data_IF_594209798442
#
_entry.id   IF_594209798442
#
_cell.length_a   1.000
_cell.length_b   1.000
_cell.length_c   1.000
_cell.angle_alpha   90.00
_cell.angle_beta   90.00
_cell.angle_gamma   90.00
#
_symmetry.space_group_name_H-M   'P 1'
#
loop_
_entity.id
_entity.type
_entity.pdbx_description
1 polymer ?
#
# COMPACT_ATOMS: atom_id res chain seq x y z
N UNK A 1 -21.16 9.88 -7.47
CA UNK A 1 -21.34 9.55 -6.12
C UNK A 1 -20.58 10.95 -5.66
N UNK A 2 -21.13 11.62 -4.44
CA UNK A 2 -20.15 12.32 -3.77
C UNK A 2 -19.39 11.54 -2.10
N UNK A 3 -18.29 11.94 -2.05
CA UNK A 3 -17.35 11.03 -1.16
C UNK A 3 -17.11 12.44 0.11
N UNK A 4 -16.29 11.71 1.01
CA UNK A 4 -15.79 11.99 2.16
C UNK A 4 -14.60 11.10 2.17
N UNK A 5 -13.26 11.81 2.18
CA UNK A 5 -12.06 11.27 1.81
C UNK A 5 -11.37 11.08 3.27
N UNK A 6 -11.05 10.25 3.98
CA UNK A 6 -9.85 10.32 5.16
C UNK A 6 -8.74 9.92 4.91
N UNK A 7 -7.67 10.87 5.03
CA UNK A 7 -6.39 10.68 4.53
C UNK A 7 -5.40 10.05 5.62
N UNK A 8 -4.48 9.84 5.22
CA UNK A 8 -3.34 9.21 5.99
C UNK A 8 -2.82 10.06 6.55
N UNK A 9 -2.72 9.95 8.16
CA UNK A 9 -2.24 11.25 8.76
C UNK A 9 -0.41 11.27 8.90
N UNK A 10 0.51 10.30 8.34
CA UNK A 10 1.45 10.04 7.86
C UNK A 10 1.40 10.57 5.91
N UNK A 11 0.51 10.73 5.85
CA UNK A 11 0.87 11.66 4.25
C UNK A 11 -0.69 12.19 3.69
N UNK A 12 -0.84 13.26 4.15
CA UNK A 12 -1.57 14.79 4.13
C UNK A 12 -1.75 14.86 3.12
N UNK A 13 -0.46 15.38 2.43
CA UNK A 13 -0.54 16.69 0.94
C UNK A 13 -0.95 16.25 0.12
N UNK A 14 -0.36 14.92 -0.52
CA UNK A 14 -1.26 14.43 -1.61
C UNK A 14 -2.58 14.30 -2.09
N UNK A 15 -3.20 13.74 -1.02
CA UNK A 15 -4.91 13.97 -1.03
C UNK A 15 -5.32 15.09 -1.41
N UNK A 16 -4.69 16.37 -0.48
CA UNK A 16 -4.93 17.37 -0.10
C UNK A 16 -5.14 18.44 -1.53
N UNK A 17 -4.07 18.13 -2.30
CA UNK A 17 -3.56 18.78 -3.81
C UNK A 17 -4.51 18.03 -4.78
N UNK A 18 -4.46 16.81 -4.54
CA UNK A 18 -5.26 15.86 -5.83
C UNK A 18 -7.09 16.34 -5.35
N UNK A 19 -7.73 16.85 -4.16
CA UNK A 19 -8.67 17.01 -3.93
C UNK A 19 -8.69 18.74 -4.09
N UNK A 20 -8.04 19.29 -3.81
CA UNK A 20 -7.46 20.68 -4.89
C UNK A 20 -7.93 20.82 -6.12
N UNK A 21 -7.12 19.91 -7.35
CA UNK A 21 -7.49 19.75 -8.20
C UNK A 21 -8.66 19.39 -8.63
N UNK A 22 -9.42 18.42 -7.71
CA UNK A 22 -10.97 18.72 -8.15
C UNK A 22 -11.42 19.85 -7.77
N UNK A 23 -11.59 20.89 -7.16
CA UNK A 23 -12.28 21.95 -6.81
C UNK A 23 -12.03 23.22 -7.75
N UNK A 24 -11.02 22.99 -8.60
CA UNK A 24 -10.44 23.48 -9.44
C UNK A 24 -10.83 23.83 -10.94
N UNK A 25 -11.00 22.28 -11.09
CA UNK A 25 -12.07 22.03 -12.07
C UNK A 25 -13.38 22.05 -12.09
N UNK A 26 -14.01 23.10 -11.01
CA UNK A 26 -15.36 23.00 -11.13
C UNK A 26 -16.54 22.55 -10.51
N UNK A 27 -15.34 21.01 -9.40
CA UNK A 27 -16.74 19.94 -8.63
C UNK A 27 -17.79 20.98 -8.08
N UNK A 28 -19.05 20.51 -7.81
CA UNK A 28 -20.11 21.21 -7.13
C UNK A 28 -19.25 21.22 -5.33
N UNK A 29 -19.71 21.86 -4.73
CA UNK A 29 -19.59 22.43 -3.21
C UNK A 29 -20.26 20.98 -2.46
N UNK A 30 -19.37 20.17 -1.98
CA UNK A 30 -19.94 19.07 -1.07
C UNK A 30 -19.47 18.02 -1.80
N UNK A 31 -19.24 17.48 -2.72
CA UNK A 31 -19.55 16.52 -3.86
C UNK A 31 -18.21 15.63 -3.22
N UNK A 32 -16.72 16.15 -2.90
CA UNK A 32 -15.87 16.23 -3.05
C UNK A 32 -14.96 16.34 -1.32
N UNK A 33 -15.24 15.71 -0.39
CA UNK A 33 -14.63 16.63 0.96
C UNK A 33 -13.28 15.49 1.64
N UNK A 34 -12.92 16.25 2.00
CA UNK A 34 -10.93 16.08 2.67
C UNK A 34 -11.28 16.14 4.15
N UNK A 35 -10.99 15.09 5.12
CA UNK A 35 -11.04 15.41 6.27
C UNK A 35 -9.78 14.32 6.77
N UNK A 36 -9.27 15.37 8.18
CA UNK A 36 -8.25 14.52 8.90
C UNK A 36 -8.59 14.44 10.35
N UNK A 37 -7.83 13.62 10.77
CA UNK A 37 -8.48 13.91 12.38
C UNK A 37 -7.93 12.24 12.65
N UNK A 38 -9.17 11.75 14.34
CA UNK A 38 -8.30 10.37 15.01
C UNK A 38 -9.33 9.25 14.15
N UNK A 39 -8.35 8.57 13.75
CA UNK A 39 -9.53 7.41 12.75
C UNK A 39 -10.00 6.52 13.23
N UNK A 40 -10.03 6.15 14.59
CA UNK A 40 -10.82 5.59 15.06
C UNK A 40 -12.69 6.23 15.42
N UNK A 41 -12.87 7.75 16.08
CA UNK A 41 -13.42 8.61 15.74
C UNK A 41 -13.98 9.40 14.64
N UNK A 42 -13.52 9.35 13.48
CA UNK A 42 -14.03 9.44 12.37
C UNK A 42 -14.60 8.11 12.22
N UNK A 43 -14.29 7.33 12.33
CA UNK A 43 -14.69 5.97 11.61
C UNK A 43 -16.12 5.49 12.25
N UNK A 44 -16.33 5.65 13.57
CA UNK A 44 -17.27 5.27 14.46
C UNK A 44 -18.15 6.20 14.33
N UNK A 45 -18.33 7.74 13.94
CA UNK A 45 -19.15 8.60 13.37
C UNK A 45 -19.66 8.36 12.42
N UNK A 46 -18.78 8.32 10.93
CA UNK A 46 -19.25 8.55 9.30
C UNK A 46 -19.67 6.94 9.32
N UNK A 47 -19.48 5.95 9.60
CA UNK A 47 -20.01 4.80 9.54
C UNK A 47 -21.19 4.39 9.73
N UNK A 48 -21.66 4.49 11.22
CA UNK A 48 -23.20 4.79 11.67
C UNK A 48 -24.00 5.20 10.95
N UNK A 49 -23.28 6.47 10.45
CA UNK A 49 -24.47 7.90 10.05
C UNK A 49 -24.98 7.34 9.02
N UNK A 50 -26.70 7.79 8.94
CA UNK A 50 -27.69 7.42 7.97
C UNK A 50 -27.24 7.54 6.50
N UNK A 51 -26.81 8.77 6.34
CA UNK A 51 -26.52 9.29 5.02
C UNK A 51 -25.31 8.59 3.93
N UNK A 52 -24.28 7.76 5.00
CA UNK A 52 -23.67 7.13 4.31
C UNK A 52 -24.03 5.85 4.17
N UNK A 53 -23.89 5.46 2.55
CA UNK A 53 -24.41 3.77 1.96
C UNK A 53 -23.96 2.64 1.65
N UNK A 54 -22.30 3.30 1.47
CA UNK A 54 -20.90 2.36 1.39
C UNK A 54 -19.70 3.16 1.98
N UNK A 55 -18.92 2.24 2.38
CA UNK A 55 -17.42 2.55 3.05
C UNK A 55 -16.53 2.30 1.92
N UNK A 56 -15.03 2.27 1.59
CA UNK A 56 -14.35 1.61 0.98
C UNK A 56 -12.85 2.17 1.96
N UNK A 57 -12.04 0.98 2.27
CA UNK A 57 -11.12 1.46 3.13
C UNK A 57 -9.91 0.03 2.68
N UNK A 58 -8.79 0.93 2.73
CA UNK A 58 -7.28 0.64 1.96
C UNK A 58 -6.42 0.29 3.00
N UNK A 59 -5.95 -0.51 3.98
CA UNK A 59 -4.87 -0.38 4.94
C UNK A 59 -4.63 -2.02 5.48
N UNK A 60 -4.57 -2.20 6.84
CA UNK A 60 -4.46 -3.09 7.15
C UNK A 60 -5.33 -4.12 7.46
N UNK A 61 -5.12 -5.99 7.56
CA UNK A 61 -6.19 -6.48 7.35
C UNK A 61 -7.38 -6.73 9.07
N UNK A 62 -6.27 -6.04 10.16
CA UNK A 62 -7.12 -6.07 11.46
C UNK A 62 -7.71 -4.63 11.38
N UNK A 63 -7.48 -3.48 11.48
CA UNK A 63 -8.35 -2.54 11.07
C UNK A 63 -9.80 -2.53 10.22
N UNK A 64 -9.39 -3.56 8.91
CA UNK A 64 -10.32 -3.99 7.83
C UNK A 64 -11.54 -4.40 8.56
N UNK A 65 -11.02 -5.48 9.42
CA UNK A 65 -12.08 -6.56 10.07
C UNK A 65 -13.16 -5.72 10.98
N UNK A 66 -12.26 -4.46 11.61
CA UNK A 66 -12.81 -3.58 12.45
C UNK A 66 -14.34 -2.69 11.76
N UNK A 67 -13.63 -2.09 10.59
CA UNK A 67 -14.67 -1.36 10.14
C UNK A 67 -15.63 -2.27 9.28
N UNK A 68 -15.21 -3.47 8.63
CA UNK A 68 -16.26 -4.40 8.01
C UNK A 68 -17.21 -4.93 9.08
N UNK A 69 -16.78 -5.07 10.11
CA UNK A 69 -17.79 -5.35 11.57
C UNK A 69 -18.51 -4.27 11.63
N UNK A 70 -18.19 -3.21 11.69
CA UNK A 70 -19.07 -2.13 12.14
C UNK A 70 -19.87 -1.44 10.98
N UNK A 71 -19.72 -1.55 9.76
CA UNK A 71 -20.80 -1.14 8.34
C UNK A 71 -21.15 -2.90 8.29
N UNK A 72 -21.13 -3.76 8.78
CA UNK A 72 -22.03 -5.15 8.84
C UNK A 72 -23.12 -4.47 9.68
N UNK A 73 -23.02 -4.04 10.73
CA UNK A 73 -24.07 -3.63 11.86
C UNK A 73 -25.59 -2.99 11.37
N UNK A 74 -24.83 -2.14 10.29
CA UNK A 74 -25.74 -1.18 9.73
C UNK A 74 -25.95 -1.44 7.93
N UNK A 75 -25.75 -2.70 7.57
CA UNK A 75 -26.02 -2.98 6.29
C UNK A 75 -25.50 -2.45 5.01
N UNK A 76 -24.04 -2.01 5.44
CA UNK A 76 -23.21 -0.76 4.37
C UNK A 76 -22.59 -1.39 3.35
N UNK A 77 -22.60 -1.45 2.61
CA UNK A 77 -21.84 -1.82 1.46
C UNK A 77 -20.02 -1.57 1.65
N UNK A 78 -19.76 -2.66 1.73
CA UNK A 78 -18.12 -2.62 2.02
C UNK A 78 -17.00 -2.84 0.72
N UNK A 79 -15.95 -2.11 0.76
CA UNK A 79 -15.26 -2.65 -0.05
C UNK A 79 -13.53 -2.62 0.88
N UNK A 80 -12.78 -3.68 0.82
CA UNK A 80 -11.69 -3.77 1.44
C UNK A 80 -10.98 -4.26 0.49
N UNK A 81 -9.47 -3.02 0.38
CA UNK A 81 -8.11 -3.45 0.41
C UNK A 81 -7.02 -3.44 1.50
N UNK A 82 -6.82 -5.08 1.55
CA UNK A 82 -6.08 -4.80 3.16
C UNK A 82 -4.67 -5.60 2.57
N UNK A 83 -4.25 -6.43 3.88
CA UNK A 83 -2.61 -6.84 3.94
C UNK A 83 -2.46 -7.97 2.74
N UNK A 84 -1.65 -8.00 1.95
CA UNK A 84 -1.46 -9.20 0.73
C UNK A 84 0.44 -9.97 1.81
N UNK A 85 -0.18 -11.36 1.30
CA UNK A 85 0.91 -12.42 1.45
C UNK A 85 1.55 -13.02 0.18
N UNK A 86 2.33 -11.69 -1.17
CA UNK A 86 2.22 -12.44 -2.08
C UNK A 86 3.13 -13.65 -2.28
N UNK A 87 2.82 -14.47 -3.23
CA UNK A 87 4.30 -15.44 -3.68
C UNK A 87 4.52 -15.34 -5.14
N UNK A 88 5.97 -15.89 -4.85
CA UNK A 88 6.09 -15.66 -6.21
C UNK A 88 6.66 -17.03 -7.07
N UNK A 89 6.40 -17.52 -7.77
CA UNK A 89 6.34 -18.97 -8.00
C UNK A 89 7.66 -19.23 -9.22
N UNK A 90 8.70 -19.51 -9.00
CA UNK A 90 9.30 -19.87 -10.43
C UNK A 90 10.06 -21.31 -10.54
N UNK A 91 9.71 -21.67 -11.90
CA UNK A 91 9.34 -23.23 -12.30
C UNK A 91 10.68 -23.11 -13.25
N UNK A 92 10.89 -24.22 -13.32
CA UNK A 92 12.34 -25.06 -14.43
C UNK A 92 12.31 -24.21 -15.81
N UNK A 93 11.16 -24.35 -16.14
CA UNK A 93 11.15 -23.85 -17.91
C UNK A 93 11.09 -21.95 -17.41
N UNK A 94 10.69 -21.22 -16.65
CA UNK A 94 10.70 -19.97 -16.54
C UNK A 94 12.28 -19.27 -17.17
N UNK A 95 12.08 -18.03 -17.62
CA UNK A 95 13.09 -17.31 -18.18
C UNK A 95 13.36 -16.74 -16.73
N UNK A 96 14.75 -17.54 -16.16
CA UNK A 96 14.89 -17.19 -14.52
C UNK A 96 15.47 -15.90 -14.41
N UNK A 97 16.44 -15.35 -15.58
CA UNK A 97 17.11 -13.81 -15.08
C UNK A 97 16.21 -12.74 -15.51
N UNK A 98 15.22 -13.07 -16.17
CA UNK A 98 13.89 -11.84 -16.45
C UNK A 98 13.16 -12.00 -14.76
N UNK A 99 12.63 -12.93 -14.88
CA UNK A 99 12.11 -13.46 -13.48
C UNK A 99 13.01 -12.52 -12.46
N UNK A 100 13.98 -13.00 -11.58
CA UNK A 100 14.78 -12.54 -10.86
C UNK A 100 14.87 -11.13 -10.64
N UNK A 101 15.20 -10.47 -12.16
CA UNK A 101 15.27 -9.18 -12.17
C UNK A 101 14.15 -8.36 -11.88
N UNK A 102 13.19 -8.68 -12.61
CA UNK A 102 11.60 -7.99 -12.16
C UNK A 102 11.45 -8.03 -10.98
N UNK A 103 11.45 -9.22 -9.87
CA UNK A 103 11.09 -9.18 -9.23
C UNK A 103 11.93 -8.85 -8.07
N UNK A 104 13.31 -8.75 -7.88
CA UNK A 104 14.08 -7.71 -7.35
C UNK A 104 13.45 -6.44 -6.96
N UNK A 105 13.07 -5.70 -8.35
CA UNK A 105 12.77 -4.51 -8.10
C UNK A 105 11.11 -4.52 -7.72
N UNK A 106 10.27 -5.34 -7.71
CA UNK A 106 9.12 -5.26 -7.55
C UNK A 106 9.30 -5.40 -5.89
N UNK A 107 9.78 -6.46 -4.95
CA UNK A 107 10.22 -6.68 -3.72
C UNK A 107 10.76 -5.54 -3.18
N UNK A 108 11.62 -4.27 -3.66
CA UNK A 108 12.47 -2.84 -2.91
C UNK A 108 11.48 -1.57 -3.84
N UNK A 109 10.41 -1.85 -4.42
CA UNK A 109 9.87 -0.73 -4.99
C UNK A 109 9.30 0.03 -3.91
N UNK A 110 9.17 0.98 -3.51
CA UNK A 110 8.82 2.02 -2.45
C UNK A 110 9.10 1.25 -1.21
N UNK A 111 10.26 0.49 -0.81
CA UNK A 111 10.59 -0.22 0.11
C UNK A 111 10.03 -1.33 0.67
N UNK A 112 9.70 -1.78 -0.20
CA UNK A 112 8.66 -2.98 -0.55
C UNK A 112 7.47 -2.27 0.07
N UNK A 113 6.74 -1.53 0.94
CA UNK A 113 6.00 -1.10 1.50
C UNK A 113 4.45 -0.52 0.04
N UNK A 114 4.39 -1.82 -0.36
CA UNK A 114 2.83 -1.73 -1.54
C UNK A 114 2.75 -3.34 -1.14
N UNK A 115 1.12 -3.09 -1.08
CA UNK A 115 0.41 -4.50 -0.68
C UNK A 115 0.19 -5.64 -1.36
N UNK A 116 1.14 -5.28 -2.70
CA UNK A 116 1.23 -6.55 -3.82
C UNK A 116 2.96 -6.99 -3.61
N UNK A 117 3.74 -6.13 -2.85
CA UNK A 117 4.42 -6.53 -2.86
C UNK A 117 4.89 -7.97 -2.25
N UNK A 118 6.31 -8.63 -3.29
CA UNK A 118 6.40 -10.05 -3.04
C UNK A 118 7.12 -10.44 -1.63
N UNK A 119 6.66 -11.36 -1.07
CA UNK A 119 7.02 -11.54 0.67
C UNK A 119 7.45 -13.15 0.31
N UNK A 120 7.23 -13.97 -0.66
CA UNK A 120 7.86 -15.18 -0.29
C UNK A 120 7.69 -15.78 -1.85
N UNK A 121 9.28 -16.38 -1.64
CA UNK A 121 9.71 -16.83 -3.20
C UNK A 121 9.49 -18.19 -3.24
N UNK A 122 9.07 -18.78 -3.97
CA UNK A 122 9.01 -20.07 -4.33
C UNK A 122 9.53 -20.77 -5.76
N UNK A 123 11.18 -20.90 -5.36
CA UNK A 123 12.05 -21.29 -6.72
C UNK A 123 12.38 -22.67 -6.68
N UNK A 124 11.96 -23.17 -7.97
CA UNK A 124 12.58 -24.92 -8.16
C UNK A 124 14.04 -24.68 -7.69
N UNK A 125 14.19 -25.94 -7.13
CA UNK A 125 15.59 -26.59 -7.26
C UNK A 125 16.91 -26.55 -7.80
N UNK A 126 15.96 -27.06 -9.35
CA UNK A 126 16.88 -26.76 -10.61
C UNK A 126 17.29 -25.17 -10.98
N UNK A 127 16.91 -24.15 -10.26
CA UNK A 127 17.34 -23.14 -11.07
C UNK A 127 17.22 -21.93 -9.57
N UNK A 128 17.44 -22.35 -8.59
CA UNK A 128 17.24 -21.56 -7.53
C UNK A 128 18.52 -20.79 -7.42
N UNK A 129 20.37 -21.65 -7.48
CA UNK A 129 21.10 -20.92 -7.46
C UNK A 129 21.26 -19.72 -8.05
N UNK A 130 20.88 -19.55 -9.37
CA UNK A 130 20.94 -18.50 -10.45
C UNK A 130 19.85 -17.08 -10.36
N UNK A 131 18.62 -18.11 -9.55
CA UNK A 131 17.80 -17.46 -9.55
C UNK A 131 18.46 -16.08 -8.12
N UNK A 132 18.88 -16.64 -7.01
CA UNK A 132 19.26 -16.24 -6.19
C UNK A 132 20.47 -15.02 -6.17
N UNK A 133 21.15 -15.28 -7.39
CA UNK A 133 22.72 -15.08 -7.92
C UNK A 133 22.45 -13.89 -8.48
N UNK A 134 20.99 -13.68 -9.43
CA UNK A 134 20.70 -12.79 -10.38
C UNK A 134 19.72 -11.56 -9.40
N UNK A 135 19.15 -12.06 -8.71
CA UNK A 135 18.14 -11.22 -7.26
C UNK A 135 18.57 -10.60 -6.97
N UNK A 136 20.19 -11.04 -5.87
CA UNK A 136 20.82 -10.51 -5.17
C UNK A 136 21.67 -9.34 -5.86
N UNK A 137 22.76 -9.42 -6.60
CA UNK A 137 23.11 -8.48 -7.91
C UNK A 137 21.97 -7.71 -7.65
N UNK A 138 20.69 -7.80 -8.41
CA UNK A 138 20.28 -6.53 -8.29
C UNK A 138 19.55 -5.77 -7.47
N UNK A 139 19.28 -7.04 -6.01
CA UNK A 139 18.99 -5.82 -4.69
C UNK A 139 20.63 -5.24 -4.38
N UNK A 140 21.68 -5.70 -4.40
CA UNK A 140 22.44 -5.01 -4.10
C UNK A 140 23.19 -3.75 -4.71
N UNK A 141 22.40 -3.50 -5.67
CA UNK A 141 22.70 -2.39 -6.88
C UNK A 141 21.99 -1.52 -6.60
N UNK A 142 20.65 -1.33 -5.62
CA UNK A 142 19.56 -0.16 -5.26
C UNK A 142 20.49 0.80 -3.74
N UNK A 143 20.46 2.23 -4.79
CA UNK A 143 20.72 3.07 -4.11
C UNK A 143 19.73 3.98 -3.17
N UNK A 144 20.22 3.44 -1.99
CA UNK A 144 18.82 4.06 -0.86
C UNK A 144 19.90 5.38 -0.45
N UNK A 145 18.69 6.73 -0.53
CA UNK A 145 18.92 7.99 -0.30
C UNK A 145 17.58 8.78 0.04
N UNK A 146 18.02 10.11 -0.41
CA UNK A 146 16.66 11.49 -0.23
C UNK A 146 16.23 11.17 -1.54
N UNK A 147 14.63 11.24 -1.23
CA UNK A 147 13.72 10.38 -2.87
C UNK A 147 13.81 12.09 -3.45
N UNK A 148 14.52 12.66 -3.31
CA UNK A 148 14.66 13.77 -4.51
C UNK A 148 16.22 14.31 -4.78
N UNK A 149 16.88 12.89 -3.93
CA UNK A 149 18.21 13.45 -5.01
C UNK A 149 18.59 12.64 -6.08
N UNK A 150 19.46 12.96 -6.82
CA UNK A 150 19.64 12.37 -8.09
C UNK A 150 20.22 10.77 -7.97
N UNK A 151 19.71 9.86 -8.52
CA UNK A 151 20.14 8.63 -8.70
C UNK A 151 20.15 7.70 -7.56
N UNK A 152 19.36 8.23 -6.38
CA UNK A 152 18.60 7.13 -5.48
C UNK A 152 16.92 6.69 -6.28
N UNK A 153 17.34 5.53 -6.30
CA UNK A 153 16.30 4.49 -6.39
C UNK A 153 15.62 3.73 -5.02
N UNK A 154 16.04 3.85 -4.33
CA UNK A 154 14.84 3.66 -3.28
C UNK A 154 14.52 4.89 -2.16
N UNK A 155 13.99 5.00 -1.61
CA UNK A 155 13.49 6.02 -0.49
C UNK A 155 13.65 5.19 1.22
N UNK A 156 13.31 5.96 2.07
CA UNK A 156 13.37 5.49 3.74
C UNK A 156 11.76 5.02 3.88
N UNK A 157 11.63 4.01 4.67
CA UNK A 157 10.43 3.50 5.40
C UNK A 157 9.67 4.85 5.85
N UNK A 158 8.42 4.47 6.00
CA UNK A 158 7.15 5.77 6.32
C UNK A 158 7.70 5.98 7.42
N UNK A 159 7.90 5.30 8.73
CA UNK A 159 8.44 5.83 10.02
C UNK A 159 9.16 4.73 10.89
N UNK A 160 9.70 5.38 12.20
CA UNK A 160 10.23 4.58 13.00
C UNK A 160 9.87 3.39 13.26
N UNK A 161 8.66 3.37 13.22
CA UNK A 161 8.39 2.00 13.83
C UNK A 161 7.86 1.11 12.47
N UNK A 162 7.88 1.46 11.51
CA UNK A 162 8.55 0.52 10.31
C UNK A 162 9.69 -0.23 10.57
N UNK A 163 11.02 0.72 10.81
CA UNK A 163 11.90 0.02 10.70
C UNK A 163 11.78 -1.05 11.91
N UNK A 164 11.72 -0.65 13.02
CA UNK A 164 11.32 -1.52 13.94
C UNK A 164 10.66 -2.70 13.70
N UNK A 165 9.95 -2.59 12.88
CA UNK A 165 8.62 -3.95 12.52
C UNK A 165 10.03 -4.90 11.72
N UNK A 166 10.64 -4.29 10.65
CA UNK A 166 11.14 -4.93 9.63
C UNK A 166 12.43 -5.45 10.25
N UNK A 167 13.02 -5.02 11.26
CA UNK A 167 14.54 -4.94 12.00
C UNK A 167 14.19 -6.54 13.44
N UNK A 168 12.98 -6.52 13.66
CA UNK A 168 12.55 -7.88 14.05
C UNK A 168 12.71 -9.20 13.51
N UNK A 169 12.35 -9.09 12.16
CA UNK A 169 12.15 -10.36 11.64
C UNK A 169 13.42 -10.43 11.08
#
# INVERSE_FOLDING_TARGET
CSIIIKGSEETPASPAELVRAFVDAGIPPGVVNLVYGVPAEISAYLIPHPVIKKISFTGSTAVGKQLASLAGQHMKRSTMELGGHSPVIVLPDADVQRAAKVMAGSKFRNAGQVCVSPTRFLVDQGVYDEFVEVFTKAAKAIKVGDGLAEGTTMGPLVSERRVEAVGAL
#
